data_IF_965112743244
#
_entry.id   IF_965112743244
#
_cell.length_a   1.000
_cell.length_b   1.000
_cell.length_c   1.000
_cell.angle_alpha   90.00
_cell.angle_beta   90.00
_cell.angle_gamma   90.00
#
_symmetry.space_group_name_H-M   'P 1'
#
loop_
_entity.id
_entity.type
_entity.pdbx_description
1 polymer ?
#
# COMPACT_ATOMS: atom_id res chain seq x y z
N UNK A 1 4.80 8.90 2.43
CA UNK A 1 6.18 7.81 1.88
C UNK A 1 6.57 7.37 3.35
N UNK A 2 6.66 5.58 2.87
CA UNK A 2 7.29 4.45 3.69
C UNK A 2 8.06 3.50 2.90
N UNK A 3 8.56 2.60 3.85
CA UNK A 3 9.61 1.71 3.40
C UNK A 3 8.59 0.10 3.15
N UNK A 4 7.14 0.23 3.13
CA UNK A 4 6.44 -0.71 2.44
C UNK A 4 6.69 -2.12 3.24
N UNK A 5 6.95 -1.65 4.81
CA UNK A 5 6.82 -2.46 5.95
C UNK A 5 5.34 -3.11 5.91
N UNK A 6 4.61 -4.41 6.04
CA UNK A 6 3.55 -4.78 5.94
C UNK A 6 2.34 -3.89 6.84
N UNK A 7 2.94 -3.60 8.31
CA UNK A 7 1.85 -3.21 8.99
C UNK A 7 1.71 -1.61 8.14
N UNK A 8 2.90 -0.55 8.19
CA UNK A 8 2.10 0.85 7.44
C UNK A 8 1.58 0.35 6.16
N UNK A 9 1.56 -0.69 5.66
CA UNK A 9 1.20 -0.71 4.08
C UNK A 9 -0.37 -0.94 4.53
N UNK A 10 -0.87 -1.77 5.64
CA UNK A 10 -2.00 -2.01 5.85
C UNK A 10 -3.17 -0.76 6.63
N UNK A 11 -1.84 0.37 7.23
CA UNK A 11 -2.55 1.19 7.51
C UNK A 11 -2.97 2.25 7.07
N UNK A 12 -2.27 2.49 5.81
CA UNK A 12 -1.95 3.26 4.75
C UNK A 12 -3.74 2.69 4.05
N UNK A 13 -3.99 1.65 3.18
CA UNK A 13 -4.68 1.35 1.99
C UNK A 13 -6.06 1.28 2.90
N UNK A 14 -6.13 0.75 4.29
CA UNK A 14 -7.01 0.86 5.14
C UNK A 14 -7.65 2.68 5.71
N UNK A 15 -6.63 3.19 5.41
CA UNK A 15 -7.03 4.95 5.82
C UNK A 15 -7.10 5.22 4.10
N UNK A 16 -6.85 4.77 2.81
CA UNK A 16 -7.45 5.18 1.91
C UNK A 16 -6.36 6.51 1.30
N UNK A 17 -5.00 6.27 2.16
CA UNK A 17 -3.72 7.07 1.86
C UNK A 17 -2.90 6.37 0.32
N UNK A 18 -2.31 6.93 -0.43
CA UNK A 18 -1.39 6.48 -1.12
C UNK A 18 -0.08 6.24 -0.63
N UNK A 19 0.65 5.30 -1.26
CA UNK A 19 2.36 5.40 -0.78
C UNK A 19 3.14 5.58 -1.72
N UNK A 20 4.36 6.49 -1.13
CA UNK A 20 5.33 6.68 -2.06
C UNK A 20 6.87 5.62 -1.25
N UNK A 21 6.64 4.37 -1.94
CA UNK A 21 7.34 3.13 -1.74
C UNK A 21 8.89 3.70 -1.70
N UNK A 22 9.36 3.27 -0.56
CA UNK A 22 10.88 3.17 -0.45
C UNK A 22 11.32 1.94 0.05
N UNK A 23 11.08 0.84 -0.34
CA UNK A 23 11.72 -0.67 0.51
C UNK A 23 13.05 -0.28 1.11
N UNK A 24 13.36 -0.86 2.44
CA UNK A 24 14.87 -1.12 3.05
C UNK A 24 15.33 -2.19 3.50
N UNK A 25 14.45 -3.72 3.90
CA UNK A 25 14.70 -4.58 3.81
C UNK A 25 14.22 -5.30 3.86
N UNK A 26 13.91 -7.16 4.24
CA UNK A 26 13.22 -8.04 4.35
C UNK A 26 12.02 -8.24 3.39
N UNK A 27 10.88 -8.13 3.62
CA UNK A 27 9.97 -8.28 2.88
C UNK A 27 9.09 -7.31 1.93
N UNK A 28 9.90 -6.09 2.47
CA UNK A 28 9.41 -4.75 1.86
C UNK A 28 9.83 -4.19 0.37
N UNK A 29 10.17 -5.20 -0.57
CA UNK A 29 10.96 -5.34 -1.55
C UNK A 29 9.53 -5.70 -2.41
N UNK A 30 9.09 -7.21 -2.25
CA UNK A 30 8.03 -7.65 -2.13
C UNK A 30 6.33 -6.48 -2.12
N UNK A 31 6.73 -6.10 -0.97
CA UNK A 31 5.64 -5.63 -0.88
C UNK A 31 5.20 -4.22 -1.76
N UNK A 32 6.49 -3.30 -2.11
CA UNK A 32 6.72 -2.22 -3.10
C UNK A 32 6.09 -3.01 -3.75
N UNK A 33 6.16 -3.80 -4.76
CA UNK A 33 6.05 -4.46 -5.58
C UNK A 33 3.98 -4.45 -5.70
N UNK A 34 3.39 -5.23 -5.07
CA UNK A 34 2.14 -5.38 -4.63
C UNK A 34 1.54 -4.15 -4.50
N UNK A 35 1.89 -2.88 -3.92
CA UNK A 35 1.19 -2.06 -3.45
C UNK A 35 1.55 -0.58 -5.16
N UNK A 36 2.65 -1.21 -5.45
CA UNK A 36 3.07 -0.06 -6.83
C UNK A 36 2.36 -0.68 -8.38
N UNK A 37 2.60 -2.11 -8.38
CA UNK A 37 2.36 -2.96 -9.76
C UNK A 37 0.98 -3.50 -9.47
N UNK A 38 0.63 -4.13 -8.94
CA UNK A 38 -0.58 -5.03 -8.49
C UNK A 38 -2.13 -4.11 -8.26
N UNK A 39 -2.07 -3.73 -6.93
CA UNK A 39 -2.40 -2.24 -6.59
C UNK A 39 -2.58 -0.78 -6.90
N UNK A 40 -1.53 -0.62 -7.53
CA UNK A 40 -1.45 0.64 -8.33
C UNK A 40 -2.29 1.59 -7.22
N UNK A 41 -1.70 1.17 -5.87
CA UNK A 41 -1.81 2.79 -4.98
C UNK A 41 -0.74 3.36 -3.91
N UNK A 42 0.16 3.05 -5.11
CA UNK A 42 1.38 3.93 -4.63
C UNK A 42 2.50 4.09 -6.10
N UNK A 43 3.14 5.05 -5.81
CA UNK A 43 4.54 5.02 -6.73
C UNK A 43 5.87 4.63 -5.99
N UNK A 44 6.79 4.03 -6.74
CA UNK A 44 8.34 4.07 -6.41
C UNK A 44 8.85 5.09 -6.43
N UNK A 45 9.25 5.10 -5.31
CA UNK A 45 10.77 6.30 -4.92
C UNK A 45 12.29 6.43 -5.14
N UNK A 46 11.97 4.45 -4.70
CA UNK A 46 13.61 3.98 -4.78
C UNK A 46 12.93 2.79 -4.91
N UNK A 47 13.84 2.13 -6.50
CA UNK A 47 13.65 1.05 -6.82
C UNK A 47 14.25 0.01 -5.75
N UNK A 48 14.00 -1.48 -5.42
CA UNK A 48 15.11 -1.84 -4.65
C UNK A 48 15.98 -2.25 -5.37
N UNK A 49 16.70 -2.75 -6.82
CA UNK A 49 17.18 -3.04 -7.22
C UNK A 49 18.81 -1.72 -6.88
N UNK A 50 18.34 -0.38 -6.76
CA UNK A 50 18.83 0.76 -6.31
C UNK A 50 19.64 0.80 -4.86
N UNK A 51 18.82 0.04 -4.03
CA UNK A 51 19.19 0.10 -2.76
C UNK A 51 20.65 0.57 -1.98
N UNK A 52 21.63 0.73 -2.48
CA UNK A 52 22.72 1.12 -2.29
C UNK A 52 23.21 2.36 -2.26
N UNK A 53 22.27 2.72 -3.43
CA UNK A 53 22.52 4.24 -3.84
C UNK A 53 21.69 5.54 -3.15
N UNK A 54 22.36 6.59 -2.96
CA UNK A 54 21.95 7.71 -2.27
C UNK A 54 20.86 8.60 -3.18
N UNK A 55 19.57 8.43 -2.36
CA UNK A 55 18.44 9.43 -3.26
C UNK A 55 18.61 10.72 -3.30
N UNK A 56 18.99 11.64 -4.57
CA UNK A 56 19.13 12.68 -4.44
C UNK A 56 17.64 13.87 -3.90
N UNK A 57 18.02 14.44 -2.96
CA UNK A 57 17.09 15.26 -2.77
C UNK A 57 15.96 16.01 -3.69
N UNK A 58 16.46 16.35 -5.41
CA UNK A 58 15.46 16.27 -6.49
C UNK A 58 14.67 14.74 -6.64
N UNK A 59 15.56 14.21 -6.33
CA UNK A 59 14.76 12.55 -6.64
C UNK A 59 13.11 12.45 -6.30
N UNK A 60 13.76 12.81 -4.37
CA UNK A 60 12.57 12.67 -3.52
C UNK A 60 11.40 13.97 -3.70
N UNK A 61 12.01 15.08 -4.20
CA UNK A 61 10.73 16.00 -4.16
C UNK A 61 9.76 16.27 -6.05
N UNK A 62 10.70 15.46 -6.87
CA UNK A 62 10.13 14.92 -8.26
C UNK A 62 8.57 13.78 -7.66
N UNK A 63 9.25 12.82 -7.24
CA UNK A 63 8.33 11.11 -6.31
C UNK A 63 7.39 12.35 -5.48
N UNK A 64 7.24 13.25 -4.65
CA UNK A 64 6.34 13.34 -3.85
C UNK A 64 5.47 14.48 -5.08
N UNK A 65 5.65 15.55 -5.85
CA UNK A 65 5.25 16.43 -6.90
C UNK A 65 4.28 14.90 -7.62
N UNK A 66 5.34 14.46 -8.12
CA UNK A 66 4.45 13.09 -9.07
C UNK A 66 3.21 12.99 -7.97
N UNK A 67 3.50 12.16 -7.11
CA UNK A 67 2.34 11.44 -6.22
C UNK A 67 1.58 12.73 -5.79
N UNK A 68 1.72 13.88 -5.88
CA UNK A 68 0.49 14.87 -4.88
C UNK A 68 -0.11 15.87 -5.79
N UNK A 69 0.79 16.27 -6.96
CA UNK A 69 0.25 17.18 -8.09
C UNK A 69 0.35 16.90 -9.32
N UNK A 70 0.20 15.50 -10.21
CA UNK A 70 -0.04 15.07 -10.81
C UNK A 70 -1.04 13.99 -11.05
N UNK A 71 -1.76 14.36 -12.41
CA UNK A 71 -2.67 13.50 -12.66
C UNK A 71 -2.66 11.67 -12.53
N UNK A 72 -1.31 11.18 -12.81
CA UNK A 72 -1.19 9.52 -12.15
C UNK A 72 -1.11 9.87 -10.67
N UNK A 73 -0.74 10.62 -10.18
CA UNK A 73 -1.12 11.19 -8.44
C UNK A 73 -2.56 10.82 -8.39
N UNK A 74 -3.49 11.50 -8.90
CA UNK A 74 -4.82 11.74 -8.73
C UNK A 74 -5.44 10.35 -9.07
N UNK A 75 -5.21 9.61 -10.00
CA UNK A 75 -5.41 8.12 -10.46
C UNK A 75 -4.89 7.99 -8.91
N UNK A 76 -3.55 7.21 -8.81
CA UNK A 76 -3.50 6.58 -7.62
C UNK A 76 -4.18 6.80 -6.16
N UNK A 77 -4.66 7.93 -5.69
CA UNK A 77 -5.13 8.57 -4.64
C UNK A 77 -6.40 8.04 -4.65
N UNK A 78 -7.52 8.08 -6.38
CA UNK A 78 -8.16 7.56 -6.40
C UNK A 78 -8.37 6.12 -5.98
N UNK A 79 -7.17 5.61 -6.79
CA UNK A 79 -7.45 3.96 -6.92
C UNK A 79 -7.21 3.59 -4.86
N UNK A 80 -6.61 4.30 -4.45
CA UNK A 80 -6.86 3.68 -2.81
C UNK A 80 -7.56 4.38 -2.02
N UNK A 81 -8.38 5.42 -2.43
CA UNK A 81 -9.84 5.33 -1.34
C UNK A 81 -10.81 4.42 -2.51
N UNK A 82 -10.76 3.88 -3.57
CA UNK A 82 -11.79 2.55 -3.66
C UNK A 82 -11.26 1.84 -2.88
N UNK A 83 -9.99 1.31 -2.85
CA UNK A 83 -9.77 -0.06 -2.04
C UNK A 83 -9.59 -0.13 -0.72
N UNK A 84 -9.59 1.49 0.25
CA UNK A 84 -10.59 1.37 1.14
C UNK A 84 -11.52 1.52 1.64
N UNK A 85 -12.44 1.88 0.45
CA UNK A 85 -13.88 1.25 0.74
C UNK A 85 -14.39 -0.22 0.74
N UNK A 86 -13.68 -0.97 -0.52
CA UNK A 86 -13.86 -2.73 -0.57
C UNK A 86 -12.92 -3.11 0.87
N UNK A 87 -12.07 -2.84 1.61
CA UNK A 87 -11.34 -3.19 2.04
C UNK A 87 -12.21 -2.93 3.73
N UNK A 88 -13.48 -1.97 4.23
CA UNK A 88 -14.05 -1.40 4.90
C UNK A 88 -15.19 -2.40 4.83
N UNK A 89 -15.74 -2.19 3.97
CA UNK A 89 -17.14 -3.46 3.43
C UNK A 89 -16.61 -4.79 3.81
N UNK A 90 -15.29 -5.10 3.56
CA UNK A 90 -15.10 -6.70 3.87
C UNK A 90 -15.01 -6.98 5.46
N UNK A 91 -14.57 -5.97 6.08
CA UNK A 91 -14.53 -6.04 7.44
C UNK A 91 -15.95 -5.75 8.18
N UNK A 92 -16.96 -5.10 7.40
CA UNK A 92 -18.20 -4.83 8.40
C UNK A 92 -18.71 -6.21 8.64
N UNK A 93 -19.91 -6.57 9.18
CA UNK A 93 -20.61 -7.50 9.44
C UNK A 93 -21.32 -8.19 8.06
N UNK A 94 -21.52 -9.55 7.83
CA UNK A 94 -21.86 -10.26 6.48
C UNK A 94 -20.13 -10.00 5.34
N UNK A 95 -19.63 -9.30 6.13
CA UNK A 95 -18.06 -8.56 4.58
C UNK A 95 -17.38 -9.97 4.85
N UNK A 96 -16.59 -10.49 3.81
CA UNK A 96 -16.16 -11.91 3.63
C UNK A 96 -14.94 -12.06 4.81
N UNK A 97 -13.80 -11.13 5.22
CA UNK A 97 -12.93 -11.36 5.82
C UNK A 97 -13.50 -11.08 7.29
N UNK A 98 -14.63 -11.16 7.57
CA UNK A 98 -15.70 -11.35 9.26
C UNK A 98 -15.71 -13.08 9.39
N UNK A 99 -17.09 -13.21 7.43
CA UNK A 99 -17.16 -14.55 7.50
C UNK A 99 -16.20 -15.57 7.69
N UNK A 100 -15.01 -15.25 7.13
CA UNK A 100 -13.91 -15.96 6.89
C UNK A 100 -13.32 -16.17 8.68
N UNK A 101 -13.21 -15.45 8.97
CA UNK A 101 -12.61 -15.60 10.53
C UNK A 101 -13.68 -16.53 11.58
N UNK A 102 -15.04 -16.08 11.59
CA UNK A 102 -15.66 -16.91 11.92
C UNK A 102 -15.57 -18.31 11.50
N UNK A 103 -15.79 -18.85 10.82
CA UNK A 103 -15.48 -19.90 10.26
C UNK A 103 -14.01 -20.29 10.62
N UNK A 104 -13.29 -19.66 10.65
CA UNK A 104 -11.74 -20.13 11.68
C UNK A 104 -12.36 -20.37 13.05
N UNK A 105 -12.85 -19.65 13.44
CA UNK A 105 -12.95 -19.75 14.98
C UNK A 105 -13.92 -20.65 15.24
N UNK A 106 -15.11 -21.49 14.48
CA UNK A 106 -15.62 -22.38 14.31
C UNK A 106 -15.12 -23.69 14.18
N UNK A 107 -14.55 -23.77 13.05
CA UNK A 107 -13.10 -24.88 12.74
C UNK A 107 -12.33 -25.32 14.50
N UNK A 108 -11.72 -24.07 14.77
CA UNK A 108 -10.68 -24.68 16.10
C UNK A 108 -11.57 -24.89 17.28
N UNK A 109 -12.34 -24.14 17.82
CA UNK A 109 -13.48 -24.80 18.43
C UNK A 109 -14.48 -26.01 18.47
N UNK A 110 -14.22 -26.73 17.63
CA UNK A 110 -14.92 -28.10 17.34
C UNK A 110 -14.57 -29.17 18.55
#
# INVERSE_FOLDING_TARGET
MSHCGWNSCMESITMGVPIAAWPMHSDQPRNSLLITQVLKVGLVVRDWVRRNEVVSGSDIENSVRRLMASEEGDEVRNRALKLKNKIRSSMEEGGVSRLEMDSFIAHITR
#
